data_IF_310659487281
#
_entry.id   IF_310659487281
#
_cell.length_a   1.000
_cell.length_b   1.000
_cell.length_c   1.000
_cell.angle_alpha   90.00
_cell.angle_beta   90.00
_cell.angle_gamma   90.00
#
_symmetry.space_group_name_H-M   'P 1'
#
loop_
_entity.id
_entity.type
_entity.pdbx_description
1 polymer ?
#
# COMPACT_ATOMS: atom_id res chain seq x y z
N UNK A 1 26.23 13.73 6.19
CA UNK A 1 25.60 13.58 4.36
C UNK A 1 24.60 13.15 4.14
N UNK A 2 23.24 12.91 3.34
CA UNK A 2 21.72 12.98 3.99
C UNK A 2 22.31 11.46 2.91
N UNK A 3 21.45 10.40 3.34
CA UNK A 3 21.10 9.39 2.73
C UNK A 3 20.50 9.38 1.44
N UNK A 4 21.94 8.54 0.35
CA UNK A 4 21.27 8.89 -0.98
C UNK A 4 19.64 8.50 -1.83
N UNK A 5 19.32 7.03 -1.18
CA UNK A 5 17.65 7.05 -1.01
C UNK A 5 17.17 8.03 -0.63
N UNK A 6 17.32 8.73 0.15
CA UNK A 6 16.79 9.99 0.65
C UNK A 6 16.59 11.08 0.20
N UNK A 7 17.76 11.51 -1.13
CA UNK A 7 17.62 12.60 -1.54
C UNK A 7 16.61 11.86 -2.84
N UNK A 8 17.05 10.47 -3.61
CA UNK A 8 16.26 10.55 -4.38
C UNK A 8 15.34 10.28 -4.45
N UNK A 9 14.32 10.01 -3.18
CA UNK A 9 12.59 10.23 -2.92
C UNK A 9 12.64 11.76 -3.15
N UNK A 10 13.15 12.18 -2.19
CA UNK A 10 12.68 14.31 -2.59
C UNK A 10 13.14 14.51 -3.33
N UNK A 11 13.88 14.27 -4.80
CA UNK A 11 14.16 14.56 -5.51
C UNK A 11 12.71 14.25 -6.74
N UNK A 12 12.33 13.02 -6.80
CA UNK A 12 11.02 12.10 -6.89
C UNK A 12 9.79 13.28 -6.81
N UNK A 13 9.93 13.20 -5.44
CA UNK A 13 8.53 14.03 -4.78
C UNK A 13 8.54 15.36 -5.72
N UNK A 14 9.46 16.31 -5.24
CA UNK A 14 10.06 17.69 -6.23
C UNK A 14 9.48 17.66 -7.03
N UNK A 15 9.48 16.87 -8.28
CA UNK A 15 9.53 16.61 -9.57
C UNK A 15 8.68 15.72 -10.31
N UNK A 16 7.77 15.58 -8.89
CA UNK A 16 6.06 14.86 -9.14
C UNK A 16 5.26 15.51 -10.09
N UNK A 17 4.55 14.84 -11.13
CA UNK A 17 3.54 15.67 -11.61
C UNK A 17 2.61 16.23 -10.70
N UNK A 18 2.04 17.26 -11.08
CA UNK A 18 0.84 18.10 -10.07
C UNK A 18 -0.40 17.12 -10.52
N UNK A 19 -1.32 16.99 -9.69
CA UNK A 19 -1.97 15.84 -9.47
C UNK A 19 -3.16 16.46 -10.64
N UNK A 20 -3.72 15.74 -11.06
CA UNK A 20 -5.29 15.83 -12.63
C UNK A 20 -6.27 15.43 -11.87
N UNK A 21 -7.33 16.36 -12.29
CA UNK A 21 -9.01 16.19 -12.04
C UNK A 21 -9.26 14.98 -12.16
N UNK A 22 -9.93 14.38 -11.46
CA UNK A 22 -10.38 12.98 -11.67
C UNK A 22 -12.51 13.52 -12.47
N UNK A 23 -12.26 12.78 -13.45
CA UNK A 23 -14.02 13.29 -13.73
C UNK A 23 -14.98 11.85 -13.83
N UNK A 24 -16.44 12.32 -13.75
CA UNK A 24 -16.95 10.77 -13.67
C UNK A 24 -17.08 10.39 -15.08
N UNK A 25 -17.00 8.97 -15.13
CA UNK A 25 -16.76 8.36 -16.55
C UNK A 25 -17.86 7.04 -16.60
N UNK A 26 -18.40 6.22 -17.69
CA UNK A 26 -19.29 5.41 -17.52
C UNK A 26 -18.53 4.09 -17.55
N UNK A 27 -19.24 3.10 -16.97
CA UNK A 27 -18.23 1.70 -16.34
C UNK A 27 -19.00 1.33 -18.45
N UNK A 28 -18.08 1.09 -18.39
CA UNK A 28 -17.85 0.04 -20.06
C UNK A 28 -18.13 -1.20 -19.60
N UNK A 29 -18.75 -2.10 -20.61
CA UNK A 29 -18.99 -3.44 -20.70
C UNK A 29 -17.77 -4.46 -20.61
N UNK A 30 -16.74 -3.86 -21.12
CA UNK A 30 -15.24 -4.31 -20.84
C UNK A 30 -14.63 -4.24 -19.34
N UNK A 31 -15.18 -2.83 -18.93
CA UNK A 31 -14.57 -3.01 -17.51
C UNK A 31 -15.43 -3.89 -16.44
N UNK A 32 -16.93 -3.85 -16.55
CA UNK A 32 -17.73 -4.68 -15.34
C UNK A 32 -17.22 -5.99 -16.20
N UNK A 33 -16.92 -6.84 -17.50
CA UNK A 33 -16.48 -7.72 -17.30
C UNK A 33 -15.49 -8.58 -16.63
N UNK A 34 -14.40 -7.58 -16.68
CA UNK A 34 -13.25 -7.70 -15.65
C UNK A 34 -13.75 -7.81 -14.19
N UNK A 35 -14.30 -6.87 -13.73
CA UNK A 35 -14.61 -6.50 -12.34
C UNK A 35 -15.42 -8.14 -12.05
N UNK A 36 -16.41 -8.39 -12.96
CA UNK A 36 -17.36 -9.46 -12.79
C UNK A 36 -16.55 -10.82 -12.46
N UNK A 37 -15.72 -10.87 -13.77
CA UNK A 37 -14.00 -12.25 -13.96
C UNK A 37 -13.84 -12.00 -12.20
N UNK A 38 -13.07 -10.75 -11.97
CA UNK A 38 -12.23 -10.91 -10.90
C UNK A 38 -13.10 -11.22 -9.47
N UNK A 39 -14.42 -10.80 -9.46
CA UNK A 39 -15.19 -10.86 -8.16
C UNK A 39 -15.58 -12.11 -7.63
N UNK A 40 -15.85 -13.01 -8.85
CA UNK A 40 -16.59 -14.34 -8.86
C UNK A 40 -15.59 -15.70 -9.00
N UNK A 41 -14.23 -15.38 -9.14
CA UNK A 41 -13.76 -16.13 -8.90
C UNK A 41 -12.94 -15.97 -7.61
N UNK A 42 -12.87 -17.56 -7.19
CA UNK A 42 -12.17 -17.76 -5.85
C UNK A 42 -10.58 -17.08 -5.74
N UNK A 43 -10.61 -16.68 -4.37
CA UNK A 43 -8.96 -16.41 -4.43
C UNK A 43 -8.46 -16.99 -3.10
N UNK A 44 -7.40 -17.75 -2.93
CA UNK A 44 -6.71 -18.17 -2.07
C UNK A 44 -6.19 -16.29 -1.01
N UNK A 45 -6.10 -15.97 -1.67
CA UNK A 45 -5.72 -13.85 -1.20
C UNK A 45 -6.97 -13.54 -0.89
N UNK A 46 -8.12 -13.40 -0.89
CA UNK A 46 -9.01 -13.09 -0.67
C UNK A 46 -10.16 -13.81 0.61
N UNK A 47 -9.31 -14.25 1.38
CA UNK A 47 -9.82 -14.93 2.54
C UNK A 47 -10.94 -14.60 3.06
N UNK A 48 -10.98 -13.16 3.02
CA UNK A 48 -12.32 -12.43 3.70
C UNK A 48 -13.64 -12.25 2.81
N UNK A 49 -13.19 -12.58 1.56
CA UNK A 49 -14.21 -12.74 0.37
C UNK A 49 -14.98 -11.22 0.29
N UNK A 50 -14.36 -10.04 0.30
CA UNK A 50 -14.76 -9.20 0.05
C UNK A 50 -15.06 -8.73 -1.40
N UNK A 51 -14.55 -9.48 -2.11
CA UNK A 51 -14.67 -9.70 -3.98
C UNK A 51 -16.21 -9.53 -4.17
N UNK A 52 -16.16 -11.24 -3.75
CA UNK A 52 -17.50 -11.72 -3.65
C UNK A 52 -18.66 -10.92 -2.71
N UNK A 53 -18.32 -10.69 -1.91
CA UNK A 53 -19.49 -10.07 -0.89
C UNK A 53 -19.73 -8.07 -1.84
N UNK A 54 -18.78 -7.63 -2.44
CA UNK A 54 -19.28 -5.97 -2.91
C UNK A 54 -19.65 -6.46 -3.93
N UNK A 55 -19.47 -7.57 -4.87
CA UNK A 55 -20.06 -7.76 -6.29
C UNK A 55 -21.53 -8.35 -5.93
N UNK A 56 -22.17 -9.23 -5.21
CA UNK A 56 -23.13 -9.47 -4.39
C UNK A 56 -24.16 -8.14 -4.15
N UNK A 57 -23.26 -7.75 -3.77
CA UNK A 57 -23.96 -6.03 -3.07
C UNK A 57 -24.62 -5.26 -4.80
N UNK A 58 -23.03 -5.25 -4.98
CA UNK A 58 -23.42 -4.45 -6.65
C UNK A 58 -25.08 -4.93 -7.29
N UNK A 59 -24.76 -6.30 -7.77
CA UNK A 59 -25.91 -6.96 -8.53
C UNK A 59 -27.33 -6.59 -7.66
N UNK A 60 -27.44 -7.15 -6.54
CA UNK A 60 -28.55 -7.19 -5.69
C UNK A 60 -28.88 -5.47 -5.69
N UNK A 61 -28.39 -4.10 -6.01
CA UNK A 61 -28.78 -3.08 -6.56
C UNK A 61 -28.41 -2.23 -5.10
N UNK A 62 -27.78 -2.62 -4.22
CA UNK A 62 -27.38 -2.27 -2.82
C UNK A 62 -26.46 -0.31 -2.90
N UNK A 63 -25.50 -1.17 -3.46
CA UNK A 63 -24.24 -0.42 -3.54
C UNK A 63 -24.24 0.17 -5.41
N UNK A 64 -23.98 1.64 -5.88
CA UNK A 64 -23.56 2.09 -7.21
C UNK A 64 -21.88 1.90 -7.38
N UNK A 65 -21.36 1.68 -7.90
CA UNK A 65 -19.89 1.79 -8.51
C UNK A 65 -19.73 2.92 -9.04
N UNK A 66 -18.77 3.58 -8.25
CA UNK A 66 -17.88 5.18 -8.24
C UNK A 66 -16.85 5.12 -9.41
N UNK A 67 -17.45 5.45 -10.21
CA UNK A 67 -16.50 5.56 -11.81
C UNK A 67 -15.76 7.20 -11.98
N UNK A 68 -14.93 6.63 -12.03
CA UNK A 68 -13.82 7.90 -12.63
C UNK A 68 -12.66 7.60 -13.08
N UNK A 69 -11.89 8.59 -14.03
CA UNK A 69 -10.77 9.14 -14.60
C UNK A 69 -10.41 10.06 -14.61
N UNK A 70 -8.47 9.99 -14.40
CA UNK A 70 -7.91 10.53 -14.76
C UNK A 70 -7.02 10.51 -15.72
N UNK A 71 -5.96 11.19 -15.50
CA UNK A 71 -4.28 11.26 -16.62
C UNK A 71 -4.07 9.74 -15.97
N UNK A 72 -3.88 8.99 -16.85
CA UNK A 72 -2.90 7.73 -16.92
C UNK A 72 -3.40 6.74 -15.82
N UNK A 73 -5.62 6.31 -15.63
CA UNK A 73 -5.96 5.89 -14.88
C UNK A 73 -7.47 5.96 -14.69
N UNK A 74 -8.51 4.89 -14.60
CA UNK A 74 -9.46 4.66 -14.39
C UNK A 74 -9.82 3.87 -13.25
N UNK A 75 -11.03 4.65 -12.03
CA UNK A 75 -10.64 3.90 -11.08
C UNK A 75 -12.50 3.53 -10.86
N UNK A 76 -12.95 1.89 -10.95
CA UNK A 76 -14.08 1.76 -10.86
C UNK A 76 -14.03 0.72 -8.72
N UNK A 77 -14.57 1.98 -8.26
CA UNK A 77 -14.77 1.82 -6.76
C UNK A 77 -16.41 1.01 -6.34
N UNK A 78 -15.93 -0.27 -5.62
CA UNK A 78 -17.69 -0.47 -4.78
C UNK A 78 -17.29 -0.60 -3.16
N UNK A 79 -17.53 0.90 -2.72
CA UNK A 79 -17.84 1.30 -1.86
C UNK A 79 -18.58 0.37 -0.62
N UNK A 80 -18.15 0.17 0.65
CA UNK A 80 -18.94 -0.03 2.09
C UNK A 80 -20.12 0.91 2.19
N UNK A 81 -19.57 2.47 1.85
CA UNK A 81 -20.42 3.35 2.64
C UNK A 81 -20.03 4.55 2.05
N UNK A 82 -21.40 5.08 1.21
CA UNK A 82 -20.49 6.86 0.53
C UNK A 82 -19.65 7.12 1.18
N UNK A 83 -19.43 7.66 2.32
CA UNK A 83 -18.58 8.41 3.20
C UNK A 83 -16.73 7.86 2.56
N UNK A 84 -17.02 6.60 2.38
CA UNK A 84 -15.52 6.40 1.84
C UNK A 84 -15.14 7.30 0.63
N UNK A 85 -15.93 7.41 0.10
CA UNK A 85 -15.42 8.31 -1.14
C UNK A 85 -13.99 9.49 -0.90
N UNK A 86 -14.76 10.28 0.52
CA UNK A 86 -13.78 11.12 1.00
C UNK A 86 -12.55 10.39 2.16
N UNK A 87 -12.41 9.37 1.54
CA UNK A 87 -11.12 8.19 2.61
C UNK A 87 -10.01 7.95 1.22
N UNK A 88 -10.77 8.21 -0.54
CA UNK A 88 -9.53 7.97 -1.36
C UNK A 88 -8.98 9.23 -1.51
N UNK A 89 -7.31 8.69 -1.18
CA UNK A 89 -6.15 10.29 -1.83
C UNK A 89 -6.50 10.76 -3.39
N UNK A 90 -7.41 11.38 -3.79
CA UNK A 90 -7.86 11.25 -5.27
C UNK A 90 -6.32 11.92 -5.97
N UNK A 91 -5.55 13.14 -4.95
CA UNK A 91 -4.63 14.15 -5.82
C UNK A 91 -3.46 13.44 -5.76
N UNK A 92 -3.03 12.66 -4.53
CA UNK A 92 -2.30 11.28 -4.30
C UNK A 92 -2.12 10.26 -5.43
N UNK A 93 -3.33 9.54 -6.07
CA UNK A 93 -3.48 8.19 -6.77
C UNK A 93 -2.96 9.24 -8.26
N UNK A 94 -3.66 9.99 -8.69
CA UNK A 94 -3.73 11.05 -9.77
C UNK A 94 -2.50 10.84 -10.07
N UNK A 95 -1.17 11.78 -9.14
CA UNK A 95 -0.05 11.80 -8.88
C UNK A 95 0.63 10.30 -9.30
N UNK A 96 0.57 9.34 -8.69
CA UNK A 96 1.27 7.98 -8.57
C UNK A 96 1.18 7.42 -10.24
N UNK A 97 -0.47 7.55 -10.73
CA UNK A 97 -0.87 7.30 -11.65
C UNK A 97 0.07 7.39 -12.67
N UNK A 98 0.68 8.81 -13.03
CA UNK A 98 1.46 9.66 -13.28
C UNK A 98 2.60 9.39 -13.60
N UNK A 99 3.28 9.29 -12.28
CA UNK A 99 4.27 8.62 -12.21
C UNK A 99 4.89 7.20 -12.89
N UNK A 100 3.66 6.05 -12.52
CA UNK A 100 3.93 4.70 -13.11
C UNK A 100 3.39 4.72 -14.48
N UNK A 101 3.67 5.77 -15.51
CA UNK A 101 2.96 6.00 -17.00
C UNK A 101 3.72 5.03 -17.39
N UNK A 102 2.91 3.95 -18.55
CA UNK A 102 3.14 2.64 -19.00
C UNK A 102 3.96 3.31 -19.96
N UNK A 103 5.23 2.75 -20.68
CA UNK A 103 5.99 2.64 -21.83
C UNK A 103 4.66 2.60 -23.11
N UNK A 104 4.01 2.47 -23.50
CA UNK A 104 2.50 1.51 -24.22
C UNK A 104 1.94 2.81 -24.16
N UNK A 105 2.06 3.52 -23.35
CA UNK A 105 0.41 4.95 -23.56
C UNK A 105 -0.92 4.45 -22.38
N UNK A 106 -0.85 3.15 -22.07
CA UNK A 106 -2.07 2.66 -21.88
C UNK A 106 -2.34 3.21 -20.55
N UNK A 107 -3.42 3.71 -20.11
CA UNK A 107 -4.14 3.95 -19.03
C UNK A 107 -4.40 2.44 -17.64
N UNK A 108 -4.01 2.87 -16.57
CA UNK A 108 -4.58 1.48 -15.90
C UNK A 108 -5.73 1.52 -15.30
N UNK A 109 -6.40 -0.01 -15.35
CA UNK A 109 -7.62 0.12 -14.72
C UNK A 109 -7.89 -0.96 -12.94
N UNK A 110 -8.02 0.25 -12.70
CA UNK A 110 -7.96 -0.11 -10.77
C UNK A 110 -9.62 -0.39 -10.55
N UNK A 111 -9.57 -1.10 -9.85
CA UNK A 111 -10.67 -2.10 -9.25
C UNK A 111 -10.28 -2.00 -7.46
N UNK A 112 -11.42 -1.20 -6.91
CA UNK A 112 -11.58 -1.21 -5.29
C UNK A 112 -12.57 -1.59 -4.66
N UNK A 113 -12.16 -3.03 -3.96
CA UNK A 113 -13.40 -2.97 -3.46
C UNK A 113 -13.08 -3.12 -1.93
N UNK A 114 -13.61 -1.76 -1.24
CA UNK A 114 -12.90 -0.94 0.06
C UNK A 114 -13.99 -1.28 1.13
N UNK A 115 -13.23 -2.89 1.27
CA UNK A 115 -13.59 -3.70 2.35
C UNK A 115 -13.21 -3.13 3.73
N UNK A 116 -14.04 -3.23 5.02
CA UNK A 116 -13.48 -1.82 5.33
C UNK A 116 -13.13 -2.60 7.30
N UNK A 117 -12.76 -3.99 7.31
CA UNK A 117 -11.70 -5.08 7.50
C UNK A 117 -10.28 -4.58 7.90
N UNK A 118 -9.80 -4.07 9.13
CA UNK A 118 -8.41 -3.86 9.66
C UNK A 118 -8.10 -5.04 9.65
N UNK A 119 -6.32 -4.89 9.02
CA UNK A 119 -5.12 -6.14 9.25
C UNK A 119 -5.09 -6.35 10.60
N UNK A 120 -5.29 -7.81 11.47
CA UNK A 120 -5.21 -7.56 13.00
C UNK A 120 -3.97 -8.99 12.87
N UNK A 121 -3.03 -9.00 13.68
CA UNK A 121 -2.22 -10.28 14.08
C UNK A 121 -3.35 -11.34 14.70
N UNK A 122 -3.14 -12.29 14.17
CA UNK A 122 -3.90 -13.46 14.55
C UNK A 122 -3.86 -13.46 16.01
N UNK A 123 -4.78 -14.15 16.53
CA UNK A 123 -4.00 -14.92 18.23
C UNK A 123 -2.27 -15.50 18.20
N UNK A 124 -2.09 -15.30 19.37
CA UNK A 124 -0.55 -16.17 19.58
C UNK A 124 -0.73 -17.69 18.87
N UNK A 125 0.24 -17.49 18.48
CA UNK A 125 0.89 -18.80 17.98
C UNK A 125 -0.08 -19.34 16.51
N UNK A 126 -0.80 -18.70 16.20
CA UNK A 126 -1.49 -18.47 15.28
C UNK A 126 -0.73 -18.20 13.61
N UNK A 127 -1.03 -18.68 12.90
CA UNK A 127 -0.09 -18.05 11.27
C UNK A 127 -0.34 -16.86 10.59
N UNK A 128 0.26 -15.62 10.45
CA UNK A 128 -0.17 -14.68 9.67
C UNK A 128 -0.67 -15.54 8.30
N UNK A 129 -1.41 -14.92 7.73
CA UNK A 129 -2.12 -15.89 6.11
C UNK A 129 -2.47 -14.39 5.46
N UNK A 130 -3.08 -14.83 3.87
CA UNK A 130 -3.00 -13.95 3.33
C UNK A 130 -3.99 -13.57 3.46
N UNK A 131 -5.36 -13.83 4.36
CA UNK A 131 -6.38 -13.20 5.45
C UNK A 131 -5.65 -11.77 6.19
N UNK A 132 -4.16 -11.91 6.65
CA UNK A 132 -3.67 -11.37 8.09
C UNK A 132 -3.62 -9.86 7.13
N UNK A 133 -2.71 -9.82 6.01
CA UNK A 133 -1.61 -9.06 5.39
C UNK A 133 -2.02 -8.67 3.87
N UNK A 134 -2.63 -9.81 2.71
CA UNK A 134 -2.70 -9.26 1.89
C UNK A 134 -4.07 -8.09 1.65
N UNK A 135 -3.88 -7.00 0.76
CA UNK A 135 -4.41 -6.28 0.56
C UNK A 135 -5.12 -5.78 -1.34
N UNK A 136 -4.23 -6.44 -1.77
CA UNK A 136 -4.44 -6.57 -3.88
C UNK A 136 -3.94 -7.42 -4.45
N UNK A 137 -4.29 -7.17 -5.97
CA UNK A 137 -3.42 -7.63 -6.95
C UNK A 137 -3.18 -7.81 -8.36
N UNK A 138 -2.18 -7.69 -8.95
CA UNK A 138 -2.27 -7.57 -10.91
C UNK A 138 -1.62 -8.23 -11.11
N UNK A 139 -2.23 -8.13 -12.55
CA UNK A 139 -0.72 -8.90 -13.44
C UNK A 139 0.16 -8.65 -14.11
N UNK A 140 1.12 -9.24 -13.69
CA UNK A 140 2.11 -8.85 -14.02
C UNK A 140 2.41 -7.70 -15.33
N UNK A 141 3.20 -6.91 -15.94
CA UNK A 141 3.09 -5.97 -16.71
C UNK A 141 1.51 -5.70 -17.28
N UNK A 142 0.47 -6.10 -17.12
CA UNK A 142 -1.01 -5.70 -17.41
C UNK A 142 -1.62 -4.41 -16.83
N UNK A 143 -2.08 -3.18 -17.72
CA UNK A 143 -2.83 -2.65 -17.54
C UNK A 143 -4.26 -2.52 -17.01
N UNK A 144 -4.73 -3.37 -17.55
CA UNK A 144 -6.50 -3.85 -17.31
C UNK A 144 -6.80 -4.08 -16.18
N UNK A 145 -6.16 -4.74 -15.33
CA UNK A 145 -6.36 -4.98 -13.93
C UNK A 145 -5.56 -5.07 -12.68
N UNK A 146 -5.74 -3.65 -12.04
CA UNK A 146 -5.21 -3.42 -10.95
C UNK A 146 -6.35 -3.81 -9.34
N UNK A 147 -6.16 -4.93 -8.83
CA UNK A 147 -7.21 -5.16 -8.01
C UNK A 147 -6.73 -4.85 -6.63
N UNK A 148 -7.59 -4.07 -5.81
CA UNK A 148 -7.11 -3.77 -4.43
C UNK A 148 -8.84 -4.60 -3.95
N UNK A 149 -8.41 -4.72 -2.48
CA UNK A 149 -9.79 -5.61 -2.06
C UNK A 149 -9.93 -5.02 -0.66
N UNK A 150 -9.07 -4.28 0.06
CA UNK A 150 -9.33 -3.64 1.54
C UNK A 150 -9.25 -2.18 1.42
N UNK A 151 -10.08 -1.75 2.16
CA UNK A 151 -9.95 0.17 2.15
C UNK A 151 -8.64 0.15 2.55
N UNK A 152 -8.35 -0.58 4.09
CA UNK A 152 -6.38 -0.15 4.54
C UNK A 152 -5.29 -0.24 3.91
N UNK A 153 -4.79 0.79 3.81
CA UNK A 153 -3.62 0.94 3.83
C UNK A 153 -3.67 0.75 1.48
N UNK A 154 -4.50 0.75 1.46
CA UNK A 154 -4.95 1.23 -0.36
C UNK A 154 -3.71 1.92 -1.00
N UNK A 155 -3.72 2.84 -0.64
CA UNK A 155 -2.38 3.79 -1.25
C UNK A 155 -1.06 2.91 -1.59
N UNK A 156 -0.78 2.03 -0.61
CA UNK A 156 0.82 1.13 -0.53
C UNK A 156 0.06 -0.07 -0.93
N UNK A 157 -1.47 -0.54 -0.85
CA UNK A 157 -1.64 -1.27 -1.79
C UNK A 157 -1.08 -1.33 -3.69
N UNK A 158 -1.48 -0.03 -3.90
CA UNK A 158 -1.78 0.70 -5.29
C UNK A 158 -0.44 1.17 -5.45
N UNK A 159 0.82 1.23 -4.87
CA UNK A 159 2.28 1.65 -5.02
C UNK A 159 2.38 0.18 -5.79
N UNK A 160 2.39 -1.07 -4.73
CA UNK A 160 3.05 -2.45 -4.70
C UNK A 160 2.39 -2.55 -5.92
N UNK A 161 0.96 -2.89 -6.47
CA UNK A 161 0.40 -3.28 -7.76
C UNK A 161 0.75 -2.34 -9.23
N UNK A 162 1.14 -1.37 -8.42
CA UNK A 162 1.66 -0.35 -10.08
C UNK A 162 3.12 -0.97 -10.65
N UNK A 163 4.21 -1.37 -9.42
CA UNK A 163 5.14 -1.94 -9.66
C UNK A 163 5.14 -3.15 -10.63
N UNK A 164 3.86 -3.93 -10.14
CA UNK A 164 4.02 -5.25 -11.11
C UNK A 164 2.87 -4.61 -12.13
N UNK A 165 2.13 -3.83 -12.37
CA UNK A 165 1.50 -3.65 -13.43
C UNK A 165 2.15 -2.93 -14.52
N UNK A 166 3.43 -2.17 -14.09
CA UNK A 166 4.13 -1.26 -15.06
C UNK A 166 5.38 -2.14 -15.50
N UNK A 167 5.53 -3.14 -14.97
CA UNK A 167 6.85 -3.95 -15.42
C UNK A 167 8.23 -3.49 -14.30
N UNK A 168 8.23 -2.91 -13.48
CA UNK A 168 9.24 -2.38 -12.52
C UNK A 168 9.69 -3.24 -12.05
N UNK A 169 9.32 -4.43 -11.60
CA UNK A 169 9.51 -5.48 -11.04
C UNK A 169 11.62 -5.89 -11.12
N UNK A 170 11.70 -6.45 -9.98
CA UNK A 170 13.18 -6.99 -10.32
C UNK A 170 13.13 -7.97 -10.55
N UNK A 171 12.78 -8.79 -12.25
CA UNK A 171 12.57 -10.21 -12.71
C UNK A 171 13.79 -11.07 -12.84
N UNK A 172 14.92 -10.31 -11.41
CA UNK A 172 16.09 -11.43 -11.64
C UNK A 172 16.40 -12.16 -10.61
N UNK A 173 15.47 -11.93 -9.56
CA UNK A 173 15.03 -11.73 -8.39
C UNK A 173 13.99 -13.22 -8.24
N UNK A 174 14.14 -13.80 -7.63
CA UNK A 174 13.23 -15.41 -7.11
C UNK A 174 12.25 -14.49 -6.53
N UNK A 175 10.87 -15.24 -6.62
CA UNK A 175 9.77 -14.69 -6.36
C UNK A 175 9.45 -13.90 -5.09
N UNK A 176 9.68 -14.19 -3.90
CA UNK A 176 9.89 -14.38 -2.77
C UNK A 176 10.88 -12.88 -1.99
N UNK A 177 11.84 -12.67 -2.84
CA UNK A 177 12.91 -11.55 -2.61
C UNK A 177 12.34 -10.60 -3.81
N UNK A 178 11.48 -10.49 -4.51
CA UNK A 178 11.12 -9.75 -5.70
C UNK A 178 9.91 -8.91 -4.98
N UNK A 179 9.24 -9.80 -4.54
CA UNK A 179 8.15 -9.17 -3.78
C UNK A 179 8.06 -8.55 -2.41
N UNK A 180 9.49 -9.09 -1.77
CA UNK A 180 9.90 -8.32 -0.66
C UNK A 180 10.75 -7.16 -0.77
N UNK A 181 11.22 -6.88 -1.98
CA UNK A 181 11.89 -5.44 -2.96
C UNK A 181 10.51 -5.00 -2.73
N UNK A 182 10.12 -5.20 -3.78
CA UNK A 182 8.79 -4.36 -4.02
C UNK A 182 8.14 -3.73 -2.87
N UNK A 183 7.69 -4.40 -1.86
CA UNK A 183 7.22 -4.19 -0.96
C UNK A 183 7.63 -3.25 -0.16
N UNK A 184 9.30 -3.17 -0.26
CA UNK A 184 10.34 -2.25 0.21
C UNK A 184 10.49 -0.73 -0.02
N UNK A 185 10.14 -1.19 -1.65
CA UNK A 185 10.04 0.11 -2.75
C UNK A 185 8.60 0.80 -2.47
N UNK A 186 7.57 0.35 -2.46
CA UNK A 186 6.11 0.84 -2.27
C UNK A 186 5.81 1.34 -1.11
N UNK A 187 6.43 1.03 0.51
CA UNK A 187 6.64 2.39 1.47
C UNK A 187 7.44 3.03 1.91
N UNK A 188 8.80 3.22 1.09
CA UNK A 188 9.78 4.05 0.80
C UNK A 188 9.02 5.00 0.01
N UNK A 189 8.30 4.94 -1.19
CA UNK A 189 7.83 5.94 -2.12
C UNK A 189 6.28 6.34 -1.00
N UNK A 190 6.03 5.73 -0.47
CA UNK A 190 4.81 6.05 0.31
C UNK A 190 5.04 7.33 1.52
N UNK A 191 6.34 6.40 2.01
CA UNK A 191 7.03 7.76 3.07
C UNK A 191 7.29 9.31 2.26
N UNK A 192 7.91 8.83 1.14
CA UNK A 192 8.54 10.56 0.24
C UNK A 192 6.75 11.22 0.53
N UNK A 193 5.64 9.99 -0.18
CA UNK A 193 4.53 11.36 -0.22
C UNK A 193 4.12 11.58 1.16
N UNK A 194 4.17 11.21 2.07
CA UNK A 194 4.03 11.30 3.51
C UNK A 194 4.59 12.81 3.74
N UNK A 195 5.82 13.64 3.48
CA UNK A 195 6.04 14.35 3.61
C UNK A 195 6.04 15.73 2.83
N UNK A 196 5.96 16.81 3.23
CA UNK A 196 5.36 18.09 2.82
C UNK A 196 6.21 18.39 1.75
N UNK A 197 5.99 18.42 0.67
CA UNK A 197 6.48 18.60 -0.93
C UNK A 197 6.99 20.57 -0.68
N UNK A 198 6.22 21.04 0.00
CA UNK A 198 7.44 22.61 0.30
C UNK A 198 8.48 22.82 0.65
N UNK A 199 8.55 22.02 2.19
CA UNK A 199 9.87 21.23 2.52
C UNK A 199 10.92 21.05 1.91
N UNK A 200 10.59 19.56 1.17
CA UNK A 200 11.50 19.27 0.49
C UNK A 200 11.95 19.93 -0.77
N UNK A 201 11.27 20.48 -1.36
CA UNK A 201 11.54 22.03 -2.41
C UNK A 201 12.55 22.92 -2.08
N UNK A 202 12.94 23.00 -0.49
CA UNK A 202 13.61 24.12 0.11
C UNK A 202 14.64 23.32 0.77
N UNK A 203 14.85 21.96 0.05
CA UNK A 203 15.70 21.03 0.41
C UNK A 203 16.06 20.57 1.82
N UNK A 204 14.96 20.50 2.52
CA UNK A 204 14.67 20.32 4.00
C UNK A 204 14.14 18.80 4.07
N UNK A 205 15.42 17.72 4.15
CA UNK A 205 15.26 16.75 4.34
C UNK A 205 15.02 16.07 5.63
N UNK A 206 14.78 17.00 6.97
CA UNK A 206 14.45 16.29 8.24
C UNK A 206 13.31 15.53 8.27
N UNK A 207 11.72 15.87 7.51
CA UNK A 207 11.08 15.37 7.62
C UNK A 207 11.23 14.07 7.06
N UNK A 208 11.51 14.08 6.03
CA UNK A 208 12.13 12.75 5.29
C UNK A 208 12.64 11.61 6.22
N UNK A 209 13.78 12.12 6.73
CA UNK A 209 14.37 11.42 7.36
C UNK A 209 13.39 10.76 8.89
N UNK A 210 12.81 11.35 9.20
CA UNK A 210 12.36 11.17 10.43
C UNK A 210 10.84 10.40 10.05
N UNK A 211 10.28 10.29 8.69
CA UNK A 211 9.37 9.50 8.38
C UNK A 211 9.59 8.11 7.54
N UNK A 212 10.93 7.88 7.21
CA UNK A 212 11.77 6.84 6.80
C UNK A 212 12.16 6.08 8.26
N UNK A 213 12.83 7.13 9.27
CA UNK A 213 13.06 6.44 10.12
C UNK A 213 11.55 5.73 10.94
N UNK A 214 10.54 6.18 11.32
CA UNK A 214 9.59 6.36 11.58
C UNK A 214 8.91 4.52 10.90
N UNK A 215 8.76 4.65 10.02
CA UNK A 215 8.56 3.52 8.72
C UNK A 215 9.25 2.23 9.44
N UNK A 216 11.42 2.53 9.14
CA UNK A 216 12.23 1.58 9.58
C UNK A 216 11.72 0.87 11.18
N UNK A 217 11.13 1.96 11.75
CA UNK A 217 11.02 1.50 13.41
C UNK A 217 9.85 0.56 13.34
N UNK A 218 8.84 1.19 12.29
CA UNK A 218 7.45 0.30 12.38
C UNK A 218 7.43 -1.23 11.88
N UNK A 219 7.92 -1.25 11.17
CA UNK A 219 8.78 -2.48 10.04
C UNK A 219 9.14 -3.51 11.55
N UNK A 220 10.12 -3.25 11.85
CA UNK A 220 10.90 -4.08 12.80
C UNK A 220 10.13 -3.91 14.30
N UNK A 221 9.60 -3.43 14.56
CA UNK A 221 8.74 -3.67 15.86
C UNK A 221 7.43 -4.42 15.04
N UNK A 222 6.82 -4.50 14.54
CA UNK A 222 5.84 -5.47 14.02
C UNK A 222 6.56 -6.43 13.79
N UNK A 223 7.58 -6.81 12.94
CA UNK A 223 8.63 -7.97 12.80
C UNK A 223 9.29 -8.67 14.19
N UNK A 224 8.79 -7.77 15.41
CA UNK A 224 9.49 -8.61 16.42
C UNK A 224 8.13 -9.92 17.11
N UNK A 225 6.62 -8.47 16.96
CA UNK A 225 5.55 -9.05 17.03
C UNK A 225 5.34 -10.26 16.58
N UNK A 226 5.96 -10.61 15.12
CA UNK A 226 5.51 -11.61 14.86
C UNK A 226 6.48 -12.85 15.24
N UNK A 227 7.51 -12.40 15.64
CA UNK A 227 8.31 -13.67 15.44
C UNK A 227 8.15 -14.37 17.10
N UNK A 228 8.32 -12.49 18.01
CA UNK A 228 7.37 -13.07 19.51
C UNK A 228 6.11 -14.00 19.59
N UNK A 229 5.26 -13.36 18.64
CA UNK A 229 3.80 -13.97 18.42
C UNK A 229 3.31 -15.48 18.43
N UNK A 230 4.87 -16.25 17.87
CA UNK A 230 4.82 -17.33 16.74
C UNK A 230 3.85 -17.60 15.50
N UNK A 231 4.37 -16.39 15.00
CA UNK A 231 3.29 -16.00 13.62
C UNK A 231 3.78 -16.68 12.20
N UNK A 232 4.91 -16.59 12.61
CA UNK A 232 5.47 -17.16 11.15
C UNK A 232 5.86 -18.83 11.30
N UNK A 233 5.16 -19.93 10.42
CA UNK A 233 5.24 -21.12 10.82
C UNK A 233 6.08 -21.56 9.42
N UNK A 234 7.12 -23.01 9.85
CA UNK A 234 8.06 -23.07 8.81
C UNK A 234 9.60 -22.61 9.15
N UNK A 235 10.44 -23.42 8.22
CA UNK A 235 11.91 -22.24 8.33
C UNK A 235 11.86 -21.43 7.88
N UNK A 236 12.48 -20.13 8.04
CA UNK A 236 12.79 -18.60 7.45
C UNK A 236 13.39 -19.07 6.76
N UNK A 237 14.68 -20.22 6.37
CA UNK A 237 15.19 -19.97 4.87
C UNK A 237 14.21 -20.74 3.90
N UNK A 238 12.99 -21.19 4.17
CA UNK A 238 12.33 -20.90 3.07
C UNK A 238 10.90 -19.85 2.48
N UNK A 239 11.33 -18.94 3.12
CA UNK A 239 10.84 -17.62 2.87
C UNK A 239 8.94 -17.97 2.62
N UNK A 240 8.35 -18.03 3.67
CA UNK A 240 7.11 -18.60 3.83
C UNK A 240 5.91 -17.26 3.27
N UNK A 241 4.71 -17.50 3.00
CA UNK A 241 4.13 -16.03 2.35
C UNK A 241 4.14 -14.71 3.07
N UNK A 242 4.17 -14.87 4.48
CA UNK A 242 4.66 -13.97 5.34
C UNK A 242 5.71 -12.81 5.26
N UNK A 243 6.74 -13.63 5.15
CA UNK A 243 7.89 -13.48 5.43
C UNK A 243 8.16 -12.48 4.01
N UNK A 244 8.09 -11.96 2.95
CA UNK A 244 7.82 -11.18 2.03
C UNK A 244 7.45 -9.90 1.93
N UNK A 245 6.29 -10.04 2.83
CA UNK A 245 5.46 -8.30 3.31
C UNK A 245 6.14 -8.02 4.69
N UNK A 246 6.98 -8.47 5.47
CA UNK A 246 7.53 -8.61 6.62
C UNK A 246 9.35 -8.63 6.66
N UNK A 247 9.66 -9.64 7.45
CA UNK A 247 10.93 -9.79 7.58
C UNK A 247 11.77 -9.91 6.29
N UNK A 248 11.19 -10.06 5.25
CA UNK A 248 12.22 -9.83 3.81
C UNK A 248 12.64 -8.60 3.58
N UNK A 249 11.56 -7.52 3.68
CA UNK A 249 11.40 -6.27 3.52
C UNK A 249 12.51 -5.65 4.63
N UNK A 250 12.66 -6.44 5.80
CA UNK A 250 12.98 -5.32 6.66
C UNK A 250 14.71 -5.76 6.21
N UNK A 251 14.18 -6.45 5.38
CA UNK A 251 16.43 -7.26 4.88
C UNK A 251 16.73 -6.18 4.09
N UNK A 252 15.65 -5.67 3.21
CA UNK A 252 15.88 -4.73 2.10
C UNK A 252 16.19 -3.59 2.57
N UNK A 253 15.26 -2.99 3.03
CA UNK A 253 15.44 -1.61 4.25
C UNK A 253 16.99 -1.94 4.86
N UNK A 254 17.56 -2.96 5.18
CA UNK A 254 18.89 -3.01 5.86
C UNK A 254 19.50 -2.67 4.94
N UNK A 255 19.70 -3.99 3.91
CA UNK A 255 21.01 -3.43 2.90
C UNK A 255 20.88 -2.31 2.29
N UNK A 256 19.57 -1.49 2.43
CA UNK A 256 19.50 -0.10 2.04
C UNK A 256 20.43 1.05 2.95
N UNK A 257 20.69 0.82 4.09
CA UNK A 257 20.94 1.66 4.76
C UNK A 257 19.96 2.69 5.55
N UNK A 258 18.61 1.57 5.75
CA UNK A 258 17.42 2.88 5.81
C UNK A 258 17.45 2.20 7.28
N UNK A 259 17.52 1.34 7.59
CA UNK A 259 17.59 0.39 8.99
C UNK A 259 18.40 1.10 9.98
N UNK A 260 17.34 1.67 11.64
CA UNK A 260 18.27 1.94 12.21
C UNK A 260 18.97 1.03 13.25
N UNK A 261 19.03 -0.63 13.02
CA UNK A 261 19.20 -1.49 14.19
C UNK A 261 20.32 -1.76 13.94
N UNK A 262 21.43 -0.44 13.36
CA UNK A 262 22.90 -1.22 13.36
C UNK A 262 23.74 -0.80 14.26
N UNK A 263 23.09 0.41 15.19
CA UNK A 263 23.78 0.75 16.04
C UNK A 263 23.32 0.66 17.65
N UNK A 264 24.13 0.16 18.28
CA UNK A 264 23.52 -0.46 20.02
C UNK A 264 22.65 0.55 21.00
N UNK A 265 22.03 1.35 20.64
CA UNK A 265 20.89 2.28 21.43
C UNK A 265 19.30 1.56 20.85
N UNK A 266 19.23 0.90 19.96
CA UNK A 266 17.82 0.40 19.33
C UNK A 266 16.86 0.02 20.61
N UNK A 267 17.53 -0.68 21.30
CA UNK A 267 15.88 -1.17 21.99
C UNK A 267 15.16 -0.24 23.22
N UNK A 268 15.66 0.95 23.26
CA UNK A 268 15.13 2.28 23.48
C UNK A 268 14.28 3.11 22.77
N UNK A 269 14.57 3.22 21.24
CA UNK A 269 13.98 3.83 20.21
C UNK A 269 11.99 3.91 20.48
N UNK A 270 11.86 5.12 21.25
CA UNK A 270 10.58 5.31 21.50
C UNK A 270 9.79 5.68 19.93
N UNK A 271 8.74 4.75 19.52
CA UNK A 271 8.32 5.14 18.27
C UNK A 271 7.10 6.20 18.88
N UNK A 272 7.08 7.34 17.78
CA UNK A 272 5.68 8.22 17.72
C UNK A 272 4.94 7.12 17.86
N UNK A 273 4.64 6.36 17.46
CA UNK A 273 3.40 5.36 17.11
C UNK A 273 3.18 4.27 18.21
N UNK A 274 4.44 4.21 19.44
CA UNK A 274 4.11 3.42 20.41
C UNK A 274 2.60 3.83 21.59
N UNK A 275 2.29 5.13 21.30
CA UNK A 275 1.86 6.06 22.04
C UNK A 275 -0.23 5.53 21.52
N UNK A 276 -0.32 4.74 20.94
CA UNK A 276 -1.90 4.75 19.93
C UNK A 276 -1.68 2.90 20.33
N UNK A 277 -3.05 2.59 21.49
CA UNK A 277 -3.50 1.50 21.75
C UNK A 277 -3.75 0.45 20.44
N UNK A 278 -4.51 1.17 20.02
CA UNK A 278 -4.69 0.58 17.87
C UNK A 278 -3.86 -0.25 17.71
N UNK A 279 -2.23 0.32 17.77
CA UNK A 279 -1.03 -0.25 17.03
C UNK A 279 -1.04 -1.64 17.40
N UNK A 280 -0.96 -1.59 18.77
CA UNK A 280 -0.89 -3.23 19.27
C UNK A 280 -1.08 -4.11 18.51
N UNK A 281 -2.18 -4.30 17.82
CA UNK A 281 -3.10 -5.36 17.35
C UNK A 281 -2.61 -5.21 15.91
N UNK A 282 -2.22 -4.15 15.46
CA UNK A 282 -2.15 -3.73 13.70
C UNK A 282 -1.19 -4.56 12.71
N UNK A 283 -1.62 -5.25 11.93
CA UNK A 283 -0.05 -6.05 11.07
C UNK A 283 -0.65 -5.10 9.70
N UNK A 284 -0.78 -3.88 9.75
CA UNK A 284 -0.95 -2.53 8.34
C UNK A 284 0.90 -2.08 8.30
N UNK A 285 1.14 -2.32 6.69
CA UNK A 285 2.18 -2.56 6.58
C UNK A 285 2.95 -1.12 6.61
N UNK A 286 1.73 0.45 6.74
CA UNK A 286 2.82 1.41 6.75
C UNK A 286 2.48 1.78 8.27
N UNK A 287 3.00 2.67 8.94
CA UNK A 287 2.93 3.34 10.25
C UNK A 287 1.32 3.93 9.91
N UNK A 288 0.42 4.59 10.71
CA UNK A 288 -0.76 4.87 11.06
C UNK A 288 -0.24 6.64 10.69
N UNK A 289 -0.49 7.13 9.26
CA UNK A 289 -1.00 8.81 9.27
C UNK A 289 -1.47 9.41 9.58
N UNK A 290 -0.63 10.30 9.74
CA UNK A 290 -0.80 11.29 11.18
C UNK A 290 -2.07 12.52 10.48
N UNK A 291 -2.94 12.84 11.09
CA UNK A 291 -3.41 14.39 10.97
C UNK A 291 -3.15 15.09 9.90
N UNK A 292 -2.13 15.50 10.13
CA UNK A 292 -1.16 16.30 9.64
C UNK A 292 -1.41 15.40 7.92
N UNK A 293 -0.48 14.36 7.78
CA UNK A 293 -0.32 14.01 6.39
C UNK A 293 -1.79 13.32 5.88
N UNK A 294 -2.95 12.96 6.35
CA UNK A 294 -4.15 12.67 6.21
C UNK A 294 -5.03 14.45 5.24
N UNK A 295 -4.75 15.32 6.84
CA UNK A 295 -5.18 16.89 5.88
C UNK A 295 -4.37 17.47 4.38
N UNK A 296 -3.12 16.71 4.33
CA UNK A 296 -2.09 17.20 3.40
C UNK A 296 -3.33 16.50 1.96
N UNK A 297 -3.64 15.32 2.35
CA UNK A 297 -3.88 14.67 1.13
C UNK A 297 -5.84 14.20 0.91
N UNK A 298 -5.94 15.86 1.53
CA UNK A 298 -7.72 15.78 1.82
C UNK A 298 -8.52 15.09 1.83
N UNK A 299 -7.88 14.10 2.82
CA UNK A 299 -8.81 12.52 3.15
C UNK A 299 -9.25 12.70 4.40
N UNK A 300 -10.56 12.31 4.49
CA UNK A 300 -11.23 12.45 6.08
C UNK A 300 -10.13 12.23 7.16
N UNK A 301 -10.23 12.43 8.55
CA UNK A 301 -9.56 11.63 9.46
C UNK A 301 -9.68 10.77 10.29
N UNK A 302 -10.61 9.85 9.83
CA UNK A 302 -11.17 8.98 9.68
C UNK A 302 -10.26 7.99 8.51
N UNK A 303 -10.02 8.51 7.31
CA UNK A 303 -9.15 7.46 6.40
C UNK A 303 -8.31 6.51 6.64
N UNK A 304 -8.66 5.03 6.47
CA UNK A 304 -7.87 4.54 6.59
C UNK A 304 -7.12 3.79 5.38
N UNK A 305 -7.61 4.12 4.07
CA UNK A 305 -7.03 3.85 2.82
C UNK A 305 -5.27 4.83 2.54
N UNK A 306 -5.42 6.06 3.23
CA UNK A 306 -4.01 6.51 3.09
C UNK A 306 -3.28 5.61 4.15
#
# INVERSE_FOLDING_TARGET
>A
MPHPLIELMADMVQTAPKPKPWTNTDLTEQTLSVLQRECEKPSEFDQIGSRDHFWNMFKAGKIDPVVKQTDGGILVALLNNPDQMDEIPWDLWSILLQLYKRPDGQSYTIFLCAHPALRQFPKKNKPVTPLNINGGYAYPCDSTCVFIYRAEDATRVLIHELFHAACSDNTALPLEQREAETEAWAELIWAAFMCDPAKLRQGDLKEMESVVHDQASYIHHQNRLLLEGGHIKGNLSSMPFPWRYTIGKEDIWTRWGLSVYETSNASHAKNSNDRCEDHKHSLRLTFHPTLAMKRRWKVSEKSTML
#
